data_IF_336441573331
#
_entry.id   IF_336441573331
#
_cell.length_a   1.000
_cell.length_b   1.000
_cell.length_c   1.000
_cell.angle_alpha   90.00
_cell.angle_beta   90.00
_cell.angle_gamma   90.00
#
_symmetry.space_group_name_H-M   'P 1'
#
loop_
_entity.id
_entity.type
_entity.pdbx_description
1 polymer ?
#
# COMPACT_ATOMS: atom_id res chain seq x y z
N UNK A 1 -16.00 -10.46 -4.09
CA UNK A 1 -16.92 -9.80 -2.64
C UNK A 1 -16.83 -10.83 -1.42
N UNK A 2 -18.41 -11.47 -2.03
CA UNK A 2 -19.02 -12.37 -0.84
C UNK A 2 -18.09 -12.96 0.19
N UNK A 3 -16.67 -13.47 -0.26
CA UNK A 3 -15.45 -14.31 0.37
C UNK A 3 -15.05 -13.57 1.37
N UNK A 4 -14.55 -12.51 1.07
CA UNK A 4 -14.27 -11.15 1.50
C UNK A 4 -15.03 -11.53 3.20
N UNK A 5 -16.03 -10.74 2.36
CA UNK A 5 -17.36 -10.61 4.01
C UNK A 5 -17.31 -11.96 4.78
N UNK A 6 -17.23 -13.69 4.76
CA UNK A 6 -17.26 -14.25 5.18
C UNK A 6 -16.41 -14.94 6.14
N UNK A 7 -15.29 -14.55 5.66
CA UNK A 7 -13.96 -14.46 6.78
C UNK A 7 -13.73 -13.63 7.84
N UNK A 8 -15.05 -12.01 7.62
CA UNK A 8 -14.61 -11.37 8.49
C UNK A 8 -15.34 -11.62 9.95
N UNK A 9 -15.96 -13.17 10.70
CA UNK A 9 -16.78 -13.50 11.54
C UNK A 9 -15.88 -15.26 12.40
N UNK A 10 -13.80 -14.57 12.02
CA UNK A 10 -13.06 -14.86 12.92
C UNK A 10 -12.62 -14.15 13.99
N UNK A 11 -12.67 -15.11 15.20
CA UNK A 11 -12.21 -14.32 16.46
C UNK A 11 -11.09 -13.61 16.10
N UNK A 12 -11.17 -11.97 16.99
CA UNK A 12 -9.83 -11.04 17.14
C UNK A 12 -8.79 -11.59 17.11
N UNK A 13 -8.14 -12.65 17.79
CA UNK A 13 -6.81 -13.48 18.54
C UNK A 13 -6.50 -14.38 17.71
N UNK A 14 -7.35 -15.03 16.58
CA UNK A 14 -6.47 -15.54 15.45
C UNK A 14 -6.24 -14.66 13.97
N UNK A 15 -5.33 -14.39 14.15
CA UNK A 15 -5.09 -13.30 13.54
C UNK A 15 -4.06 -13.73 12.24
N UNK A 16 -5.26 -14.40 11.38
CA UNK A 16 -4.74 -14.16 10.17
C UNK A 16 -5.95 -13.73 9.55
N UNK A 17 -6.08 -12.91 8.98
CA UNK A 17 -7.15 -12.09 8.36
C UNK A 17 -6.73 -13.51 7.19
N UNK A 18 -7.97 -13.94 6.99
CA UNK A 18 -7.76 -15.74 6.07
C UNK A 18 -6.82 -15.19 4.87
N UNK A 19 -5.90 -16.43 4.72
CA UNK A 19 -4.99 -16.09 3.72
C UNK A 19 -5.54 -15.89 2.32
N UNK A 20 -6.59 -15.65 1.84
CA UNK A 20 -7.05 -15.45 0.98
C UNK A 20 -7.67 -13.96 1.16
N UNK A 21 -8.02 -13.14 2.14
CA UNK A 21 -8.28 -11.83 1.84
C UNK A 21 -7.26 -11.16 1.58
N UNK A 22 -6.07 -11.66 2.75
CA UNK A 22 -5.13 -11.14 2.51
C UNK A 22 -4.13 -10.88 1.25
N UNK A 23 -4.16 -11.91 0.41
CA UNK A 23 -3.82 -12.29 -1.45
C UNK A 23 -4.72 -11.25 -1.84
N UNK A 24 -5.93 -11.44 -1.98
CA UNK A 24 -6.89 -10.36 -2.59
C UNK A 24 -7.10 -9.19 -2.19
N UNK A 25 -6.96 -8.57 -0.99
CA UNK A 25 -6.44 -7.37 -0.93
C UNK A 25 -5.05 -6.62 -1.13
N UNK A 26 -4.32 -7.40 -0.93
CA UNK A 26 -2.69 -7.18 -1.41
C UNK A 26 -2.71 -7.03 -2.86
N UNK A 27 -3.43 -7.98 -3.70
CA UNK A 27 -3.53 -7.60 -5.28
C UNK A 27 -4.72 -6.42 -5.85
N UNK A 28 -6.13 -5.75 -5.13
CA UNK A 28 -6.28 -5.05 -5.36
C UNK A 28 -5.68 -3.75 -5.17
N UNK A 29 -4.64 -3.90 -4.15
CA UNK A 29 -3.92 -2.82 -3.97
C UNK A 29 -2.88 -2.57 -4.75
N UNK A 30 -1.95 -3.45 -5.21
CA UNK A 30 -1.47 -3.87 -6.47
C UNK A 30 -2.20 -2.88 -7.82
N UNK A 31 -3.00 -3.27 -8.17
CA UNK A 31 -3.64 -3.30 -9.20
C UNK A 31 -4.03 -1.89 -9.52
N UNK A 32 -4.87 -1.35 -8.13
CA UNK A 32 -4.98 0.14 -8.18
C UNK A 32 -3.99 1.30 -8.25
N UNK A 33 -3.16 1.18 -7.90
CA UNK A 33 -1.52 1.56 -7.62
C UNK A 33 -1.00 1.36 -9.27
N UNK A 34 -0.94 0.63 -9.86
CA UNK A 34 -0.74 0.36 -11.37
C UNK A 34 -1.70 0.95 -12.53
N UNK A 35 -2.65 0.95 -12.02
CA UNK A 35 -4.39 1.43 -12.81
C UNK A 35 -3.49 3.14 -12.28
N UNK A 36 -3.14 3.72 -11.30
CA UNK A 36 -3.06 5.26 -10.95
C UNK A 36 -1.69 5.54 -11.64
N UNK A 37 -0.70 4.47 -11.81
CA UNK A 37 0.21 5.26 -12.17
C UNK A 37 0.52 4.91 -14.15
N UNK A 38 -0.14 4.27 -14.70
CA UNK A 38 -0.74 4.49 -16.02
C UNK A 38 -1.51 6.16 -16.19
N UNK A 39 -2.52 6.04 -15.54
CA UNK A 39 -3.23 7.32 -15.66
C UNK A 39 -1.97 8.82 -15.54
N UNK A 40 -1.33 8.80 -14.59
CA UNK A 40 -0.06 9.54 -14.45
C UNK A 40 0.65 9.86 -15.45
N UNK A 41 1.27 8.65 -16.06
CA UNK A 41 1.96 8.36 -17.51
C UNK A 41 0.76 9.04 -18.24
N UNK A 42 0.18 9.29 -18.87
CA UNK A 42 -0.98 9.48 -19.46
C UNK A 42 -1.16 11.21 -19.37
N UNK A 43 -1.19 11.39 -17.86
CA UNK A 43 -1.27 12.89 -17.64
C UNK A 43 0.24 13.79 -17.99
N UNK A 44 1.18 13.15 -17.59
CA UNK A 44 2.68 13.23 -18.16
C UNK A 44 2.74 13.19 -20.19
N UNK A 45 2.40 12.28 -20.21
CA UNK A 45 2.25 12.83 -21.99
C UNK A 45 1.58 13.68 -22.56
N UNK A 46 0.32 13.90 -21.89
CA UNK A 46 -0.48 15.16 -22.35
C UNK A 46 0.17 16.91 -21.95
N UNK A 47 0.79 16.46 -20.47
CA UNK A 47 1.03 18.19 -20.24
C UNK A 47 2.41 18.37 -21.08
N UNK A 48 2.89 17.40 -21.54
CA UNK A 48 4.27 17.58 -22.59
C UNK A 48 5.61 17.32 -21.35
N UNK A 49 6.79 17.89 -22.12
CA UNK A 49 8.29 17.73 -21.29
C UNK A 49 8.64 18.57 -20.49
N UNK A 50 7.57 19.20 -19.88
CA UNK A 50 8.20 19.96 -18.48
C UNK A 50 8.56 19.36 -17.53
N UNK A 51 7.98 18.08 -17.38
CA UNK A 51 8.13 17.53 -16.09
C UNK A 51 9.73 16.55 -16.71
N UNK A 52 10.72 16.98 -15.52
CA UNK A 52 12.00 16.38 -15.88
C UNK A 52 11.77 14.60 -16.07
N UNK A 53 12.40 14.12 -16.94
CA UNK A 53 12.83 12.79 -17.19
C UNK A 53 13.34 12.24 -16.21
N UNK A 54 13.87 12.80 -15.43
CA UNK A 54 14.64 12.08 -14.26
C UNK A 54 13.51 11.54 -12.82
N UNK A 55 12.73 11.92 -13.27
CA UNK A 55 10.95 12.01 -12.29
C UNK A 55 10.38 10.90 -12.81
N UNK A 56 11.09 9.79 -12.07
CA UNK A 56 10.45 8.28 -12.87
C UNK A 56 9.34 8.08 -12.15
N UNK A 57 9.45 7.70 -10.64
CA UNK A 57 8.09 7.32 -10.38
C UNK A 57 6.91 8.00 -10.19
N UNK A 58 5.71 7.82 -10.44
CA UNK A 58 4.35 8.50 -10.42
C UNK A 58 3.99 9.68 -9.33
N UNK A 59 4.73 9.03 -8.29
CA UNK A 59 4.14 10.15 -6.97
C UNK A 59 5.21 11.09 -6.98
N UNK A 60 6.56 11.05 -7.61
CA UNK A 60 7.37 12.50 -7.69
C UNK A 60 6.84 13.67 -9.13
N UNK A 61 6.14 12.67 -9.95
CA UNK A 61 5.75 13.44 -11.44
C UNK A 61 4.25 14.26 -10.23
N UNK A 62 3.48 13.58 -9.53
CA UNK A 62 2.11 13.97 -9.09
C UNK A 62 2.46 15.71 -8.01
N UNK A 63 3.41 15.02 -7.34
CA UNK A 63 4.07 15.97 -6.47
C UNK A 63 4.61 17.43 -7.33
N UNK A 64 5.30 16.95 -8.47
CA UNK A 64 5.85 18.07 -9.25
C UNK A 64 4.54 18.81 -9.41
N UNK A 65 3.74 18.51 -10.44
CA UNK A 65 2.43 19.01 -11.23
C UNK A 65 1.76 19.66 -10.04
N UNK A 66 1.53 18.90 -8.72
CA UNK A 66 0.46 19.20 -8.06
C UNK A 66 1.48 19.15 -6.66
N UNK A 67 1.82 20.62 -6.33
CA UNK A 67 2.81 20.91 -5.01
C UNK A 67 2.02 20.57 -3.49
N UNK A 68 0.60 21.51 -4.03
CA UNK A 68 0.03 21.80 -3.03
C UNK A 68 -1.52 20.66 -2.77
N UNK A 69 -0.96 19.49 -3.31
CA UNK A 69 -2.17 18.30 -2.88
C UNK A 69 -2.20 18.08 -1.82
N UNK A 70 -3.67 18.14 -1.08
CA UNK A 70 -3.95 18.18 0.28
C UNK A 70 -3.32 16.79 1.51
N UNK A 71 -4.00 15.76 0.42
CA UNK A 71 -3.53 14.36 0.76
C UNK A 71 -2.39 13.83 0.08
N UNK A 72 -1.43 14.68 0.25
CA UNK A 72 -0.10 13.93 -0.40
C UNK A 72 0.66 12.58 0.74
N UNK A 73 0.19 13.08 1.85
CA UNK A 73 0.57 12.22 3.00
C UNK A 73 0.29 10.91 3.01
N UNK A 74 -1.36 10.82 2.44
CA UNK A 74 -2.01 9.72 2.48
C UNK A 74 -1.50 9.16 1.47
N UNK A 75 -1.38 9.41 -0.34
CA UNK A 75 -0.57 9.27 -1.17
C UNK A 75 1.20 8.47 -0.86
N UNK A 76 1.76 8.88 -0.09
CA UNK A 76 2.71 8.81 0.28
C UNK A 76 2.62 7.24 1.28
N UNK A 77 1.82 7.23 2.30
CA UNK A 77 1.32 6.04 2.58
C UNK A 77 1.11 4.78 1.92
N UNK A 78 0.43 5.24 0.80
CA UNK A 78 0.01 4.16 -0.28
C UNK A 78 0.68 3.79 -1.26
N UNK A 79 2.07 4.14 -1.54
CA UNK A 79 3.39 4.12 -1.82
C UNK A 79 4.28 3.28 -1.03
N UNK A 80 4.49 3.31 0.38
CA UNK A 80 4.76 2.45 1.22
C UNK A 80 4.20 1.21 1.40
N UNK A 81 2.85 1.18 1.43
CA UNK A 81 2.28 0.04 1.16
C UNK A 81 2.55 -0.95 -0.26
N UNK A 82 2.46 -0.21 -1.41
CA UNK A 82 2.53 -1.35 -2.71
C UNK A 82 4.50 -1.25 -2.72
N UNK A 83 5.10 -0.56 -1.75
CA UNK A 83 6.67 -1.22 -2.12
C UNK A 83 6.72 -2.33 -0.96
N UNK A 84 6.39 -2.56 -0.09
CA UNK A 84 6.22 -3.45 0.95
C UNK A 84 5.31 -4.64 0.61
N UNK A 85 4.07 -4.61 -0.70
CA UNK A 85 3.77 -5.75 -1.31
C UNK A 85 4.26 -6.28 -2.50
N UNK A 86 5.29 -5.57 -2.70
CA UNK A 86 6.03 -5.92 -3.94
C UNK A 86 7.29 -6.95 -3.71
N UNK A 87 8.22 -5.61 -2.51
CA UNK A 87 9.08 -6.10 -2.10
C UNK A 87 9.45 -7.15 -0.78
N UNK A 88 8.76 -8.30 -0.76
CA UNK A 88 8.80 -9.38 -0.10
C UNK A 88 10.20 -9.34 1.13
N UNK A 89 11.61 -9.37 0.31
CA UNK A 89 12.55 -9.24 0.80
C UNK A 89 12.66 -8.10 2.16
N UNK A 90 12.24 -7.33 1.89
CA UNK A 90 11.85 -5.86 3.18
C UNK A 90 12.08 -6.75 4.39
N UNK A 91 11.09 -7.94 4.63
CA UNK A 91 10.91 -8.48 6.13
C UNK A 91 11.93 -9.72 6.04
N UNK A 92 12.13 -9.94 7.55
CA UNK A 92 12.43 -11.12 8.04
C UNK A 92 11.20 -12.20 8.72
N UNK A 93 10.63 -12.71 8.10
CA UNK A 93 9.39 -13.47 8.41
C UNK A 93 10.03 -15.00 9.22
N UNK A 94 9.57 -14.89 10.33
CA UNK A 94 9.23 -16.47 11.18
C UNK A 94 8.21 -17.03 10.90
N UNK A 95 7.76 -18.29 10.62
CA UNK A 95 6.82 -18.79 10.06
C UNK A 95 6.79 -20.24 11.36
N UNK A 96 5.32 -20.45 11.46
CA UNK A 96 4.79 -21.95 12.51
C UNK A 96 4.29 -22.94 11.16
N UNK A 97 4.72 -23.98 10.88
CA UNK A 97 3.92 -25.08 10.31
C UNK A 97 3.26 -26.14 11.57
N UNK A 98 1.88 -26.16 10.84
CA UNK A 98 1.21 -27.23 12.17
C UNK A 98 -0.20 -27.23 12.30
N UNK A 99 -0.71 -27.69 13.08
CA UNK A 99 -1.98 -27.66 13.39
C UNK A 99 -3.44 -27.41 12.63
N UNK A 100 -4.38 -27.06 12.88
CA UNK A 100 -5.42 -26.72 11.71
C UNK A 100 -5.30 -25.43 10.68
N UNK A 101 -4.02 -24.94 11.10
CA UNK A 101 -3.46 -23.74 10.16
C UNK A 101 -2.48 -24.40 9.59
N UNK A 102 -2.30 -23.88 8.04
CA UNK A 102 -0.82 -24.72 7.50
C UNK A 102 0.50 -24.14 7.90
N UNK A 103 -0.09 -22.57 7.98
CA UNK A 103 1.29 -21.18 8.61
C UNK A 103 0.75 -20.46 8.89
N UNK A 104 1.29 -20.56 9.97
CA UNK A 104 1.26 -19.21 11.45
C UNK A 104 1.96 -18.08 11.52
N UNK A 105 2.10 -16.92 10.77
CA UNK A 105 3.00 -15.60 11.09
C UNK A 105 3.09 -15.89 12.20
N UNK A 106 4.83 -15.83 13.04
CA UNK A 106 4.85 -15.63 14.66
C UNK A 106 5.62 -14.28 14.73
N UNK A 107 6.13 -13.54 13.58
CA UNK A 107 7.31 -12.58 13.90
C UNK A 107 7.47 -12.22 12.39
N UNK A 108 7.31 -10.76 11.92
CA UNK A 108 7.95 -10.09 10.71
C UNK A 108 8.83 -8.91 11.31
N UNK A 109 9.55 -8.81 11.18
CA UNK A 109 10.65 -7.60 11.27
C UNK A 109 11.31 -7.37 9.69
N UNK A 110 11.21 -5.84 9.92
CA UNK A 110 12.00 -5.23 8.73
C UNK A 110 13.44 -5.64 8.86
N UNK A 111 13.95 -6.21 7.66
CA UNK A 111 15.32 -6.61 7.55
C UNK A 111 16.41 -5.19 7.57
N UNK A 112 17.00 -5.21 8.81
CA UNK A 112 18.13 -3.87 8.99
C UNK A 112 19.04 -3.48 7.74
N UNK A 113 19.39 -4.35 6.66
CA UNK A 113 20.15 -3.96 5.51
C UNK A 113 18.94 -3.10 4.79
N UNK A 114 17.99 -3.18 4.56
CA UNK A 114 17.48 -2.12 4.21
C UNK A 114 16.98 -1.28 4.50
N UNK A 115 17.17 0.16 4.39
CA UNK A 115 17.14 1.41 4.66
C UNK A 115 16.12 2.16 3.85
N UNK A 116 14.75 1.84 4.15
CA UNK A 116 14.01 2.95 3.43
C UNK A 116 13.42 4.36 3.80
N UNK A 117 14.57 5.05 3.69
CA UNK A 117 13.98 6.46 4.31
C UNK A 117 12.33 7.11 4.21
N UNK A 118 11.52 6.69 3.28
CA UNK A 118 10.43 6.70 3.20
C UNK A 118 9.60 5.92 4.27
N UNK A 119 9.97 5.02 3.94
CA UNK A 119 9.10 4.15 5.61
C UNK A 119 9.43 4.36 6.58
N UNK A 120 10.77 4.67 7.07
CA UNK A 120 11.17 5.00 8.48
C UNK A 120 10.61 6.15 8.58
N UNK A 121 9.95 7.61 7.72
CA UNK A 121 9.73 8.62 7.99
C UNK A 121 8.23 8.49 7.69
N UNK A 122 7.51 7.40 7.43
CA UNK A 122 5.85 7.21 7.12
C UNK A 122 5.07 6.16 8.16
N UNK A 123 5.73 5.36 8.44
CA UNK A 123 5.53 4.26 9.47
C UNK A 123 5.88 4.34 11.01
N UNK A 124 4.43 3.66 11.65
CA UNK A 124 4.64 4.12 13.41
C UNK A 124 5.05 2.27 13.52
N UNK A 125 6.72 2.49 14.26
CA UNK A 125 6.95 0.85 14.13
C UNK A 125 6.30 0.43 15.10
N UNK A 126 5.80 1.14 16.69
CA UNK A 126 4.96 0.71 17.46
C UNK A 126 4.06 -0.17 17.24
N UNK A 127 2.97 0.16 16.21
CA UNK A 127 2.12 -0.04 15.79
C UNK A 127 1.91 -0.82 14.08
N UNK A 128 2.99 -0.87 13.66
CA UNK A 128 2.86 -1.36 12.39
C UNK A 128 2.35 -0.49 11.49
N UNK A 129 1.76 0.72 11.16
CA UNK A 129 0.74 0.88 10.34
C UNK A 129 1.37 2.44 9.86
N UNK A 130 0.64 2.71 8.59
CA UNK A 130 1.12 4.56 8.11
C UNK A 130 0.67 5.20 9.16
N UNK A 131 1.13 6.60 8.94
CA UNK A 131 1.19 7.90 9.81
C UNK A 131 -0.40 8.51 9.25
N UNK A 132 -0.74 8.46 8.55
CA UNK A 132 -1.64 8.94 7.57
C UNK A 132 -3.06 8.30 7.39
N UNK A 133 -2.74 6.94 6.84
CA UNK A 133 -4.17 6.49 6.69
C UNK A 133 -4.26 5.18 7.72
N UNK A 134 -2.94 4.72 8.00
CA UNK A 134 -3.33 3.33 9.28
C UNK A 134 -3.01 2.62 8.30
N UNK A 135 -2.68 2.50 7.76
CA UNK A 135 -2.43 1.04 6.72
C UNK A 135 -1.88 0.09 7.25
N UNK A 136 -1.98 -1.34 6.96
CA UNK A 136 -1.37 -2.47 7.92
C UNK A 136 0.06 -2.24 6.99
N UNK A 137 1.17 -2.35 7.33
CA UNK A 137 2.32 -2.94 6.51
C UNK A 137 3.00 -4.19 6.80
N UNK A 138 2.02 -4.67 7.44
CA UNK A 138 2.31 -6.04 7.17
C UNK A 138 1.67 -7.16 6.26
N UNK A 139 2.03 -7.23 4.91
CA UNK A 139 1.47 -7.99 3.99
C UNK A 139 0.39 -9.06 4.40
N UNK A 140 0.83 -9.63 4.98
CA UNK A 140 -0.43 -10.52 5.72
C UNK A 140 -1.42 -9.62 6.67
N UNK A 141 -1.37 -8.63 7.03
CA UNK A 141 -2.76 -8.13 7.79
C UNK A 141 -3.16 -7.25 6.70
N UNK A 142 -2.74 -7.10 5.00
CA UNK A 142 -3.62 -5.97 4.62
C UNK A 142 -5.33 -6.67 4.30
N UNK A 143 -5.81 -5.97 4.42
CA UNK A 143 -7.31 -6.04 4.48
C UNK A 143 -7.99 -5.42 3.70
N UNK A 144 -9.41 -5.60 3.34
CA UNK A 144 -10.73 -5.03 2.40
C UNK A 144 -10.73 -3.57 2.99
N UNK A 145 -10.38 -2.81 4.32
CA UNK A 145 -10.63 -1.69 5.00
C UNK A 145 -8.86 -1.03 4.31
N UNK A 146 -8.14 -1.32 4.63
CA UNK A 146 -6.81 -0.90 3.61
C UNK A 146 -6.87 -0.90 2.26
N UNK A 147 -7.73 -1.10 1.11
CA UNK A 147 -8.31 -1.28 -0.31
C UNK A 147 -9.13 -0.16 -0.38
N UNK A 148 -9.87 0.15 0.90
CA UNK A 148 -11.10 1.27 0.87
C UNK A 148 -10.50 2.59 0.53
N UNK A 149 -9.79 2.39 1.83
CA UNK A 149 -8.70 3.78 1.97
C UNK A 149 -7.86 4.00 0.74
N UNK A 150 -7.00 2.76 0.41
CA UNK A 150 -6.22 2.92 -0.94
C UNK A 150 -7.08 3.78 -2.18
N UNK A 151 -7.97 2.85 -2.37
CA UNK A 151 -9.06 4.09 -3.44
C UNK A 151 -9.46 4.76 -3.64
N UNK A 152 -10.28 5.52 -2.28
CA UNK A 152 -10.51 6.94 -1.49
C UNK A 152 -9.19 7.67 -2.32
N UNK A 153 -7.81 7.12 -1.59
CA UNK A 153 -6.89 8.25 -1.94
C UNK A 153 -6.86 8.50 -3.02
N UNK A 154 -6.16 7.24 -3.73
CA UNK A 154 -6.37 7.34 -5.62
C UNK A 154 -6.86 8.06 -6.29
N UNK A 155 -8.64 7.83 -6.01
CA UNK A 155 -9.77 8.23 -6.31
C UNK A 155 -9.84 10.11 -6.23
N UNK A 156 -9.70 10.64 -5.19
CA UNK A 156 -9.29 11.40 -4.96
C UNK A 156 -7.99 12.64 -5.79
N UNK A 157 -7.22 12.39 -5.50
CA UNK A 157 -5.92 12.83 -6.35
C UNK A 157 -6.33 12.42 -7.83
N UNK A 158 -7.30 11.35 -8.99
CA UNK A 158 -7.48 11.25 -9.94
C UNK A 158 -8.49 12.54 -10.15
N UNK A 159 -9.50 12.93 -9.09
CA UNK A 159 -10.36 14.53 -8.96
C UNK A 159 -9.45 15.62 -9.52
N UNK A 160 -8.62 15.24 -8.94
CA UNK A 160 -7.74 16.72 -8.65
C UNK A 160 -7.37 16.76 -10.39
N UNK A 161 -6.99 16.08 -11.22
CA UNK A 161 -6.07 15.74 -12.26
C UNK A 161 -7.22 16.44 -13.21
N UNK A 162 -8.75 15.96 -12.64
CA UNK A 162 -9.91 16.10 -13.62
C UNK A 162 -10.11 17.99 -13.63
N UNK A 163 -10.16 18.21 -12.53
CA UNK A 163 -10.49 19.55 -11.86
C UNK A 163 -9.68 20.83 -12.57
N UNK A 164 -8.32 20.42 -13.47
CA UNK A 164 -7.12 21.16 -13.73
C UNK A 164 -6.94 20.91 -15.56
#
# INVERSE_FOLDING_TARGET
MDRLLAQRRQPPNRVQSGFFESGYAASCVLLLVAMFESYVSRVRFVQGTKIALSKRNAIDVVLTVYPRLRHRKALMDVYVLRDLLIHNHLWEIEYEWGGSHPMVLRSATKHPAYGNKMYDARVNKNTRRTKALGLSVLPSRTDRTDVLKVFDTLWKTLLVFEAT
#
